data_IF_162201460618
#
_entry.id   IF_162201460618
#
_cell.length_a   1.000
_cell.length_b   1.000
_cell.length_c   1.000
_cell.angle_alpha   90.00
_cell.angle_beta   90.00
_cell.angle_gamma   90.00
#
_symmetry.space_group_name_H-M   'P 1'
#
loop_
_entity.id
_entity.type
_entity.pdbx_description
1 polymer ?
#
# COMPACT_ATOMS: atom_id res chain seq x y z
N UNK A 1 -24.76 -10.35 -9.52
CA UNK A 1 -23.37 -9.50 -9.56
C UNK A 1 -22.23 -10.63 -8.58
N UNK A 2 -21.06 -10.69 -9.24
CA UNK A 2 -19.91 -11.68 -8.22
C UNK A 2 -20.12 -11.18 -7.06
N UNK A 3 -19.70 -12.68 -6.21
CA UNK A 3 -19.53 -12.16 -4.82
C UNK A 3 -18.14 -12.11 -4.70
N UNK A 4 -17.70 -11.18 -4.03
CA UNK A 4 -16.01 -11.12 -3.59
C UNK A 4 -16.30 -11.25 -2.30
N UNK A 5 -15.37 -11.90 -1.30
CA UNK A 5 -15.46 -11.74 -0.11
C UNK A 5 -14.85 -11.13 0.77
N UNK A 6 -14.64 -10.55 0.74
CA UNK A 6 -13.87 -8.92 0.88
C UNK A 6 -15.25 -7.56 1.04
N UNK A 7 -15.02 -7.05 1.97
CA UNK A 7 -16.25 -6.03 1.41
C UNK A 7 -15.24 -4.29 2.20
N UNK A 8 -15.84 -3.30 1.78
CA UNK A 8 -15.15 -1.99 2.16
C UNK A 8 -14.92 -1.28 3.21
N UNK A 9 -14.22 -1.67 4.31
CA UNK A 9 -13.78 -1.14 5.64
C UNK A 9 -13.41 -2.69 6.38
N UNK A 10 -13.14 -3.51 5.63
CA UNK A 10 -12.86 -4.51 6.16
C UNK A 10 -11.12 -5.07 6.85
N UNK A 11 -10.42 -4.96 7.20
CA UNK A 11 -9.09 -5.65 7.53
C UNK A 11 -8.73 -6.59 7.02
N UNK A 12 -8.11 -6.35 6.29
CA UNK A 12 -7.12 -7.68 5.24
C UNK A 12 -5.69 -7.66 5.40
N UNK A 13 -5.03 -8.95 5.33
CA UNK A 13 -3.70 -9.64 5.24
C UNK A 13 -3.33 -9.75 3.21
N UNK A 14 -1.96 -9.48 3.31
CA UNK A 14 -1.46 -9.52 2.04
C UNK A 14 -0.76 -10.72 1.78
N UNK A 15 -1.44 -11.64 0.88
CA UNK A 15 -1.11 -13.48 1.36
C UNK A 15 0.46 -13.50 0.25
N UNK A 16 0.28 -12.90 -0.76
CA UNK A 16 1.02 -13.20 -2.23
C UNK A 16 1.46 -11.47 -2.72
N UNK A 17 2.47 -11.48 -3.16
CA UNK A 17 3.14 -10.24 -4.53
C UNK A 17 4.18 -9.65 -3.31
N UNK A 18 4.09 -8.37 -3.71
CA UNK A 18 5.64 -7.04 -3.30
C UNK A 18 5.16 -7.14 -2.17
N UNK A 19 4.25 -6.52 -1.59
CA UNK A 19 3.95 -6.25 -0.31
C UNK A 19 3.18 -7.60 1.11
N UNK A 20 3.91 -8.72 0.37
CA UNK A 20 3.41 -9.93 1.19
C UNK A 20 3.26 -9.64 2.75
N UNK A 21 2.43 -9.87 3.52
CA UNK A 21 2.52 -9.82 5.11
C UNK A 21 2.47 -8.10 5.81
N UNK A 22 1.84 -7.49 5.14
CA UNK A 22 1.22 -5.97 5.38
C UNK A 22 -0.61 -6.50 5.50
N UNK A 23 -0.47 -5.12 6.51
CA UNK A 23 -2.32 -5.09 6.97
C UNK A 23 -2.87 -3.69 6.58
N UNK A 24 -3.90 -4.34 6.18
CA UNK A 24 -4.57 -2.49 5.76
C UNK A 24 -6.02 -2.40 6.09
N UNK A 25 -6.53 -1.84 5.92
CA UNK A 25 -8.08 -0.99 5.59
C UNK A 25 -8.45 -1.54 4.32
N UNK A 26 -9.20 -1.82 3.46
CA UNK A 26 -9.98 -1.73 2.22
C UNK A 26 -10.74 -0.93 2.07
N UNK A 27 -9.84 0.55 1.22
CA UNK A 27 -10.69 1.69 1.07
C UNK A 27 -11.91 1.46 -0.34
N UNK A 28 -11.32 0.60 -1.68
CA UNK A 28 -12.29 0.74 -2.72
C UNK A 28 -12.43 -0.79 -3.06
N UNK A 29 -13.23 -1.22 -3.62
CA UNK A 29 -13.64 -2.80 -4.17
C UNK A 29 -14.31 -2.79 -5.63
N UNK A 30 -13.89 -3.68 -6.31
CA UNK A 30 -13.83 -2.97 -8.13
C UNK A 30 -14.38 -4.85 -8.00
N UNK A 31 -16.03 -4.96 -7.83
CA UNK A 31 -16.61 -6.66 -8.35
C UNK A 31 -16.46 -7.20 -9.35
N UNK A 32 -16.38 -6.27 -10.35
CA UNK A 32 -16.20 -6.45 -11.99
C UNK A 32 -15.08 -6.97 -12.13
N UNK A 33 -13.99 -6.64 -11.52
CA UNK A 33 -12.56 -6.76 -12.19
C UNK A 33 -11.64 -7.38 -11.10
N UNK A 34 -12.62 -8.15 -9.91
CA UNK A 34 -12.57 -8.74 -8.68
C UNK A 34 -10.80 -8.53 -8.42
N UNK A 35 -11.03 -6.99 -7.95
CA UNK A 35 -9.91 -6.28 -7.51
C UNK A 35 -10.56 -5.95 -6.29
N UNK A 36 -9.06 -5.04 -5.68
CA UNK A 36 -9.39 -4.40 -4.12
C UNK A 36 -8.24 -3.34 -4.05
N UNK A 37 -8.57 -2.13 -3.75
CA UNK A 37 -7.77 -1.50 -2.81
C UNK A 37 -7.70 -1.30 -1.71
N UNK A 38 -5.90 -1.16 -1.40
CA UNK A 38 -5.87 -1.99 0.32
C UNK A 38 -4.79 -0.52 0.85
N UNK A 39 -5.37 -0.06 1.95
CA UNK A 39 -4.24 1.29 2.37
C UNK A 39 -2.97 0.85 2.61
N UNK A 40 -1.82 1.58 1.82
CA UNK A 40 -1.01 1.82 2.20
C UNK A 40 0.00 0.56 1.13
N UNK A 41 -0.59 0.09 0.50
CA UNK A 41 -0.12 -1.60 -0.25
C UNK A 41 -0.52 -1.18 -1.77
N UNK A 42 1.00 -1.81 -2.21
CA UNK A 42 0.82 -1.51 -3.44
C UNK A 42 0.82 -0.15 -4.33
N UNK A 43 2.11 0.68 -3.72
CA UNK A 43 1.83 1.70 -3.31
C UNK A 43 2.76 2.25 -5.50
N UNK A 44 2.16 2.61 -6.31
CA UNK A 44 2.87 3.43 -7.30
C UNK A 44 3.37 4.57 -7.49
N UNK A 45 4.45 5.18 -7.76
CA UNK A 45 4.45 6.12 -8.38
C UNK A 45 4.07 6.83 -9.88
N UNK A 46 2.87 7.30 -9.46
CA UNK A 46 2.16 7.84 -11.52
C UNK A 46 2.66 9.32 -11.67
N UNK A 47 3.44 9.43 -12.69
CA UNK A 47 4.15 11.14 -13.22
C UNK A 47 2.56 11.48 -13.66
N UNK A 48 2.06 12.43 -13.33
CA UNK A 48 0.72 12.93 -13.54
C UNK A 48 1.46 14.56 -14.28
N UNK A 49 0.79 14.60 -15.65
CA UNK A 49 1.28 16.11 -16.12
C UNK A 49 0.40 17.16 -15.87
N UNK A 50 1.36 18.12 -15.06
CA UNK A 50 1.08 19.32 -14.89
C UNK A 50 -0.37 19.85 -15.97
N UNK A 51 -0.94 20.08 -14.88
CA UNK A 51 -2.60 20.49 -15.34
C UNK A 51 -3.04 21.76 -14.42
N UNK A 52 -3.12 22.52 -15.52
CA UNK A 52 -3.70 24.45 -15.05
C UNK A 52 -5.52 24.11 -14.50
N UNK A 53 -5.48 23.63 -13.24
CA UNK A 53 -6.63 23.56 -12.60
C UNK A 53 -6.63 24.16 -11.61
N UNK A 54 -6.17 25.04 -10.81
CA UNK A 54 -6.19 25.75 -10.32
C UNK A 54 -7.16 27.34 -10.19
N UNK A 55 -7.84 27.87 -9.48
CA UNK A 55 -7.81 29.15 -10.15
C UNK A 55 -7.26 30.10 -9.82
N UNK A 56 -5.86 29.56 -9.53
CA UNK A 56 -4.79 30.74 -8.97
C UNK A 56 -3.85 30.23 -10.17
N UNK A 57 -3.60 29.65 -10.89
CA UNK A 57 -2.15 29.28 -11.46
C UNK A 57 -1.49 28.41 -10.66
N UNK A 58 -2.02 27.43 -9.74
CA UNK A 58 -0.46 26.63 -9.31
C UNK A 58 -1.05 25.90 -9.89
N UNK A 59 0.56 24.95 -10.45
CA UNK A 59 0.87 23.95 -11.07
C UNK A 59 0.78 22.74 -10.49
N UNK A 60 -0.22 22.13 -10.02
CA UNK A 60 -0.26 20.66 -9.47
C UNK A 60 0.28 19.75 -10.53
N UNK A 61 1.54 19.50 -11.03
CA UNK A 61 2.46 18.47 -11.06
C UNK A 61 3.48 17.98 -10.41
N UNK A 62 3.70 16.67 -10.84
CA UNK A 62 4.78 16.14 -10.28
C UNK A 62 4.75 14.52 -10.18
N UNK A 63 5.64 13.76 -9.45
CA UNK A 63 5.54 12.10 -8.84
C UNK A 63 4.54 12.41 -8.09
N UNK A 64 3.36 11.45 -8.58
CA UNK A 64 2.33 11.34 -7.21
C UNK A 64 2.42 9.70 -6.43
N UNK A 65 2.67 9.60 -5.59
CA UNK A 65 2.16 8.38 -4.65
C UNK A 65 0.51 7.93 -4.66
N UNK A 66 0.37 6.99 -5.65
CA UNK A 66 -0.68 6.47 -5.06
C UNK A 66 -0.58 5.01 -5.02
N UNK A 67 -2.13 4.45 -4.46
CA UNK A 67 -2.11 3.07 -3.62
C UNK A 67 -2.77 2.44 -5.44
N UNK A 68 -2.61 1.32 -5.92
CA UNK A 68 -2.67 0.82 -6.69
C UNK A 68 -4.01 -0.50 -6.29
N UNK A 69 -4.94 -1.31 -6.98
CA UNK A 69 -5.71 -2.35 -7.09
C UNK A 69 -5.02 -3.44 -6.68
N UNK A 70 -4.96 -4.32 -5.91
CA UNK A 70 -4.51 -6.38 -5.72
C UNK A 70 -5.51 -6.94 -6.26
N UNK A 71 -5.57 -7.74 -6.69
CA UNK A 71 -6.61 -8.92 -6.63
C UNK A 71 -6.54 -9.55 -5.76
N UNK A 72 -8.07 -9.90 -5.69
CA UNK A 72 -8.93 -10.62 -4.42
C UNK A 72 -8.43 -11.87 -4.17
N UNK A 73 -8.00 -12.97 -5.01
CA UNK A 73 -7.23 -13.70 -3.94
C UNK A 73 -5.98 -13.90 -3.35
N UNK A 74 -5.16 -12.34 -3.62
CA UNK A 74 -3.88 -11.97 -2.96
C UNK A 74 -3.96 -11.50 -1.25
N UNK A 75 -5.52 -11.71 -0.91
CA UNK A 75 -6.11 -10.80 0.25
C UNK A 75 -6.73 -12.14 1.23
N UNK A 76 -6.31 -12.00 2.27
CA UNK A 76 -7.59 -12.71 3.43
C UNK A 76 -7.71 -11.10 4.26
N UNK A 77 -9.51 -12.08 4.67
CA UNK A 77 -10.38 -11.13 5.78
C UNK A 77 -9.21 -11.89 7.19
N UNK A 78 -8.68 -10.59 7.92
CA UNK A 78 -8.44 -10.53 9.18
C UNK A 78 -10.01 -10.89 10.00
N UNK A 79 -10.52 -11.76 10.60
CA UNK A 79 -11.59 -11.62 11.92
C UNK A 79 -10.70 -10.95 13.03
N UNK A 80 -11.03 -10.26 13.90
CA UNK A 80 -10.72 -10.15 14.76
C UNK A 80 -10.59 -11.37 15.90
N UNK A 81 -9.42 -12.25 15.82
CA UNK A 81 -9.78 -12.96 16.76
C UNK A 81 -7.90 -13.23 17.37
N UNK A 82 -7.75 -12.65 18.29
CA UNK A 82 -6.52 -13.32 19.46
C UNK A 82 -5.12 -12.77 18.48
N UNK A 83 -4.77 -11.91 19.46
CA UNK A 83 -2.55 -12.02 19.06
C UNK A 83 -2.20 -13.58 19.15
N UNK A 84 -2.54 -14.50 18.21
CA UNK A 84 -1.73 -15.32 17.70
C UNK A 84 -0.62 -15.22 17.55
N UNK A 85 0.83 -14.98 18.02
CA UNK A 85 2.04 -15.33 18.16
C UNK A 85 2.33 -15.58 16.75
N UNK A 86 3.94 -15.27 17.15
CA UNK A 86 4.99 -15.59 15.52
C UNK A 86 5.20 -15.43 14.14
N UNK A 87 5.76 -14.08 14.21
CA UNK A 87 7.31 -13.66 13.46
C UNK A 87 7.65 -12.24 13.61
N UNK A 88 8.32 -11.71 13.92
CA UNK A 88 9.50 -10.56 13.92
C UNK A 88 10.16 -11.01 12.65
N UNK A 89 10.25 -10.88 11.65
CA UNK A 89 11.40 -11.27 10.35
C UNK A 89 11.62 -9.72 9.52
N UNK A 90 12.01 -8.68 10.43
CA UNK A 90 12.57 -7.85 9.61
C UNK A 90 13.20 -6.86 10.68
N UNK A 91 14.34 -7.34 11.02
CA UNK A 91 15.48 -5.76 11.27
C UNK A 91 16.11 -5.94 10.41
N UNK A 92 16.13 -5.29 9.24
CA UNK A 92 17.50 -5.13 8.19
C UNK A 92 17.43 -3.76 8.15
N UNK A 93 17.62 -2.57 8.91
CA UNK A 93 17.43 -1.44 8.83
C UNK A 93 19.29 -1.46 8.78
N UNK A 94 19.83 -0.95 7.37
CA UNK A 94 21.28 -0.34 6.91
C UNK A 94 21.11 0.84 7.67
N UNK A 95 22.09 0.47 8.55
CA UNK A 95 23.26 1.49 9.07
C UNK A 95 24.33 2.11 8.41
N UNK A 96 23.49 2.48 7.14
CA UNK A 96 24.84 3.21 6.49
C UNK A 96 25.21 4.70 6.59
N UNK A 97 25.78 5.02 7.85
CA UNK A 97 26.06 6.75 8.09
C UNK A 97 27.97 6.32 7.67
N UNK A 98 27.81 7.23 6.61
CA UNK A 98 29.26 7.84 6.08
C UNK A 98 29.20 9.13 6.97
N UNK A 99 30.39 9.31 8.15
CA UNK A 99 30.54 10.53 8.36
C UNK A 99 32.24 10.60 8.37
N UNK A 100 32.58 11.38 7.62
CA UNK A 100 34.01 12.13 7.11
C UNK A 100 34.59 13.30 8.67
N UNK A 101 36.04 12.83 8.63
CA UNK A 101 37.05 13.42 9.76
C UNK A 101 37.38 12.43 11.08
N UNK A 102 38.72 12.75 10.79
CA UNK A 102 39.64 14.02 10.74
C UNK A 102 41.06 13.27 10.25
N UNK A 103 41.82 13.84 9.29
CA UNK A 103 43.08 14.19 9.46
C UNK A 103 44.02 14.43 11.11
N UNK A 104 45.17 13.29 11.05
CA UNK A 104 46.19 13.73 12.17
C UNK A 104 47.46 12.87 12.01
#
# INVERSE_FOLDING_TARGET
>A
MPKLHVKKGDLVRVIAGKDKGAKGHVIATYPREDRVVVEGVNMIKKHAKETHQGPRGAKTGGVQTMEAPIHVSNVKKLKDDKPADKKPAEEKSEAKADETGEDS
#
